data_IF_029769772388
#
_entry.id   IF_029769772388
#
_cell.length_a   1.000
_cell.length_b   1.000
_cell.length_c   1.000
_cell.angle_alpha   90.00
_cell.angle_beta   90.00
_cell.angle_gamma   90.00
#
_symmetry.space_group_name_H-M   'P 1'
#
loop_
_entity.id
_entity.type
_entity.pdbx_description
1 polymer ?
#
# COMPACT_ATOMS: atom_id res chain seq x y z
N UNK A 1 -7.76 29.73 -20.19
CA UNK A 1 -6.31 29.97 -19.50
C UNK A 1 -5.30 29.13 -19.27
N UNK A 2 -4.08 29.27 -19.54
CA UNK A 2 -3.58 28.10 -19.22
C UNK A 2 -2.85 28.25 -17.73
N UNK A 3 -2.68 27.14 -17.28
CA UNK A 3 -2.42 27.13 -15.81
C UNK A 3 -0.91 27.00 -16.26
N UNK A 4 -0.06 27.77 -15.13
CA UNK A 4 1.35 27.00 -15.44
C UNK A 4 1.43 26.14 -14.15
N UNK A 5 2.24 25.22 -14.66
CA UNK A 5 3.46 23.93 -13.69
C UNK A 5 4.45 24.22 -14.00
N UNK A 6 5.15 23.96 -12.55
CA UNK A 6 6.59 23.97 -12.63
C UNK A 6 7.04 22.68 -12.30
N UNK A 7 7.78 22.21 -12.78
CA UNK A 7 8.52 20.16 -12.20
C UNK A 7 9.74 20.78 -11.45
N UNK A 8 9.84 21.03 -10.25
CA UNK A 8 11.10 21.01 -9.01
C UNK A 8 11.71 19.54 -8.94
N UNK A 9 12.70 20.07 -10.09
CA UNK A 9 13.60 18.76 -9.12
C UNK A 9 14.49 18.93 -8.08
N UNK A 10 14.44 17.78 -7.37
CA UNK A 10 15.05 17.90 -6.33
C UNK A 10 16.31 17.16 -6.17
N UNK A 11 17.17 17.60 -5.60
CA UNK A 11 19.02 17.02 -5.78
C UNK A 11 19.09 15.63 -5.85
N UNK A 12 17.75 14.92 -5.43
CA UNK A 12 17.89 13.22 -5.67
C UNK A 12 17.49 12.56 -7.00
N UNK A 13 17.62 13.41 -7.89
CA UNK A 13 16.65 13.01 -9.25
C UNK A 13 15.18 12.82 -9.16
N UNK A 14 14.49 12.79 -8.03
CA UNK A 14 13.24 13.11 -7.73
C UNK A 14 12.63 14.43 -8.19
N UNK A 15 11.08 14.31 -9.42
CA UNK A 15 10.79 15.45 -9.11
C UNK A 15 9.06 15.65 -9.02
N UNK A 16 8.77 16.62 -8.20
CA UNK A 16 7.00 17.13 -7.85
C UNK A 16 6.56 17.96 -9.05
N UNK A 17 5.91 17.55 -9.33
CA UNK A 17 4.93 18.59 -10.15
C UNK A 17 4.01 19.52 -9.17
N UNK A 18 4.32 20.99 -9.11
CA UNK A 18 3.95 22.31 -8.17
C UNK A 18 3.07 22.53 -9.33
N UNK A 19 1.56 22.67 -8.83
CA UNK A 19 0.69 23.49 -9.35
C UNK A 19 0.48 24.90 -8.93
N UNK A 20 0.80 26.01 -9.52
CA UNK A 20 1.27 27.52 -8.70
C UNK A 20 0.43 27.69 -8.25
N UNK A 21 -0.89 27.23 -7.86
CA UNK A 21 -2.15 28.46 -7.88
C UNK A 21 -3.16 27.68 -6.57
N UNK A 22 -2.49 26.61 -6.48
CA UNK A 22 -2.94 25.31 -5.11
C UNK A 22 -4.77 25.19 -5.20
N UNK A 23 -5.12 25.34 -6.88
CA UNK A 23 -6.51 25.80 -6.90
C UNK A 23 -6.31 24.66 -8.64
N UNK A 24 -6.68 23.21 -8.68
CA UNK A 24 -6.59 22.32 -9.22
C UNK A 24 -7.89 22.59 -10.43
N UNK A 25 -8.00 23.80 -11.18
CA UNK A 25 -8.60 23.78 -12.23
C UNK A 25 -7.69 23.90 -13.58
N UNK A 26 -7.84 22.59 -14.17
CA UNK A 26 -7.74 22.11 -15.24
C UNK A 26 -6.35 21.45 -15.89
N UNK A 27 -6.14 20.07 -15.49
CA UNK A 27 -5.34 19.02 -15.76
C UNK A 27 -5.91 18.70 -17.04
N UNK A 28 -5.19 19.28 -17.91
CA UNK A 28 -5.68 18.37 -19.63
C UNK A 28 -5.26 16.87 -19.65
N UNK A 29 -5.96 16.52 -20.97
CA UNK A 29 -5.72 15.38 -21.42
C UNK A 29 -4.49 15.16 -21.79
N UNK A 30 -3.58 16.11 -21.69
CA UNK A 30 -1.99 16.15 -22.06
C UNK A 30 -1.20 15.27 -20.48
N UNK A 31 -1.34 15.34 -19.80
CA UNK A 31 -0.50 15.16 -18.85
C UNK A 31 -0.10 13.92 -18.80
N UNK A 32 -1.11 13.00 -18.96
CA UNK A 32 -0.80 11.46 -18.85
C UNK A 32 0.20 10.79 -19.50
N UNK A 33 0.03 11.21 -20.74
CA UNK A 33 0.98 10.85 -21.40
C UNK A 33 2.75 11.84 -20.97
N UNK A 34 2.53 12.87 -20.38
CA UNK A 34 3.74 13.06 -19.87
C UNK A 34 4.19 12.52 -18.87
N UNK A 35 3.86 12.65 -17.93
CA UNK A 35 3.87 11.26 -16.47
C UNK A 35 4.08 9.96 -16.90
N UNK A 36 3.82 9.65 -18.01
CA UNK A 36 4.15 8.29 -18.13
C UNK A 36 5.29 8.11 -19.16
N UNK A 37 6.00 9.59 -19.73
CA UNK A 37 6.80 9.31 -19.68
C UNK A 37 8.34 9.71 -19.12
N UNK A 38 7.69 10.32 -17.69
CA UNK A 38 8.60 10.71 -16.80
C UNK A 38 8.80 9.52 -16.25
N UNK A 39 8.15 8.46 -15.70
CA UNK A 39 7.93 7.23 -15.26
C UNK A 39 9.47 6.43 -16.28
N UNK A 40 8.74 5.95 -17.25
CA UNK A 40 9.42 5.38 -18.07
C UNK A 40 11.31 6.25 -18.55
N UNK A 41 11.31 7.29 -17.86
CA UNK A 41 12.54 8.31 -18.13
C UNK A 41 13.56 7.65 -16.28
N UNK A 42 12.75 7.24 -15.50
CA UNK A 42 13.28 6.60 -14.19
C UNK A 42 13.03 8.05 -13.17
N UNK A 43 12.46 9.10 -13.20
CA UNK A 43 11.86 10.28 -12.55
C UNK A 43 10.73 9.23 -11.79
N UNK A 44 11.00 9.65 -10.33
CA UNK A 44 10.20 9.41 -9.11
C UNK A 44 8.96 10.34 -9.06
N UNK A 45 7.61 9.97 -9.57
CA UNK A 45 6.63 10.70 -9.55
C UNK A 45 5.63 10.44 -7.86
N UNK A 46 5.78 11.48 -7.51
CA UNK A 46 4.85 11.53 -6.09
C UNK A 46 3.45 10.92 -6.21
N UNK A 47 3.17 9.19 -6.53
CA UNK A 47 1.99 8.78 -6.80
C UNK A 47 1.01 9.04 -5.57
N UNK A 48 0.81 9.06 -4.55
CA UNK A 48 0.42 10.13 -3.17
C UNK A 48 0.04 11.40 -3.37
N UNK A 49 0.47 12.14 -4.41
CA UNK A 49 -0.03 13.68 -4.89
C UNK A 49 -1.15 13.16 -5.70
N UNK A 50 -1.35 12.23 -6.76
CA UNK A 50 -1.95 12.30 -7.42
C UNK A 50 -3.16 11.82 -6.95
N UNK A 51 -3.14 10.37 -5.64
CA UNK A 51 -4.12 10.26 -5.47
C UNK A 51 -5.02 11.25 -4.16
N UNK A 52 -4.30 12.59 -4.21
CA UNK A 52 -5.42 13.29 -3.28
C UNK A 52 -6.57 13.96 -4.00
N UNK A 53 -6.74 14.56 -5.35
CA UNK A 53 -7.97 14.28 -5.86
C UNK A 53 -8.75 13.71 -5.92
N UNK A 54 -8.84 12.20 -5.56
CA UNK A 54 -9.76 11.20 -5.71
C UNK A 54 -10.48 11.35 -4.35
N UNK A 55 -9.41 11.60 -3.21
CA UNK A 55 -9.57 11.78 -1.94
C UNK A 55 -10.93 13.01 -1.56
N UNK A 56 -10.30 14.24 -2.25
CA UNK A 56 -11.16 15.24 -2.30
C UNK A 56 -12.50 15.73 -2.57
N UNK A 57 -13.10 14.76 -4.23
CA UNK A 57 -13.94 14.69 -4.19
C UNK A 57 -14.97 13.09 -3.52
N UNK A 58 -14.30 12.52 -2.76
CA UNK A 58 -15.04 11.75 -2.00
C UNK A 58 -15.89 12.22 -1.25
N UNK A 59 -14.96 13.07 -0.33
CA UNK A 59 -15.10 14.18 0.53
C UNK A 59 -16.43 15.38 -0.14
N UNK A 60 -16.12 15.80 -1.15
CA UNK A 60 -17.12 16.41 -1.47
C UNK A 60 -18.58 15.56 -2.03
N UNK A 61 -18.49 14.39 -2.43
CA UNK A 61 -19.64 13.90 -3.05
C UNK A 61 -20.68 13.20 -1.34
N UNK A 62 -19.40 12.78 -0.62
CA UNK A 62 -20.06 12.84 1.01
C UNK A 62 -20.65 13.81 1.08
N UNK A 63 -20.38 15.16 1.28
CA UNK A 63 -21.11 16.08 1.89
C UNK A 63 -22.37 17.01 1.05
N UNK A 64 -22.37 16.64 0.01
CA UNK A 64 -23.47 16.86 -1.10
C UNK A 64 -24.56 16.03 -0.71
N UNK A 65 -25.26 17.56 -0.90
CA UNK A 65 -27.41 17.02 -0.64
C UNK A 65 -27.69 16.54 -2.28
N UNK A 66 -26.83 17.06 -3.64
CA UNK A 66 -27.73 16.25 -4.62
C UNK A 66 -25.93 15.84 -4.91
N UNK A 67 -25.67 14.60 -4.75
CA UNK A 67 -24.57 13.75 -5.03
C UNK A 67 -24.58 13.82 -6.50
N UNK A 68 -23.76 14.05 -7.14
CA UNK A 68 -23.25 13.92 -8.18
C UNK A 68 -21.51 13.47 -8.84
N UNK A 69 -21.54 11.96 -8.96
CA UNK A 69 -20.28 10.99 -9.51
C UNK A 69 -19.27 11.39 -10.68
N UNK A 70 -19.26 12.71 -11.51
CA UNK A 70 -18.83 12.91 -12.56
C UNK A 70 -17.41 13.05 -11.88
N UNK A 71 -17.24 14.45 -11.05
CA UNK A 71 -16.21 14.70 -10.38
C UNK A 71 -14.88 13.54 -9.68
N UNK A 72 -16.03 13.02 -9.22
CA UNK A 72 -15.08 11.61 -8.50
C UNK A 72 -14.88 10.64 -9.68
N UNK A 73 -15.93 10.23 -11.09
CA UNK A 73 -15.01 9.45 -11.97
C UNK A 73 -13.89 10.16 -13.04
N UNK A 74 -14.26 11.56 -12.92
CA UNK A 74 -12.64 12.17 -13.95
C UNK A 74 -11.66 12.04 -13.05
N UNK A 75 -11.76 12.23 -11.65
CA UNK A 75 -10.58 12.29 -10.69
C UNK A 75 -9.92 11.04 -11.11
N UNK A 76 -10.94 9.58 -10.64
CA UNK A 76 -10.88 7.91 -11.07
C UNK A 76 -9.59 7.98 -12.21
N UNK A 77 -10.51 8.33 -13.35
CA UNK A 77 -9.77 8.68 -15.14
C UNK A 77 -8.38 8.94 -14.85
N UNK A 78 -8.02 10.03 -14.15
CA UNK A 78 -6.97 10.77 -14.25
C UNK A 78 -5.92 10.11 -13.52
N UNK A 79 -6.44 9.45 -11.96
CA UNK A 79 -5.24 8.71 -11.53
C UNK A 79 -5.15 7.64 -12.29
N UNK A 80 -5.92 6.58 -12.60
CA UNK A 80 -5.43 5.35 -13.67
C UNK A 80 -4.62 5.68 -14.76
N UNK A 81 -4.98 6.70 -15.29
CA UNK A 81 -4.20 7.17 -16.70
C UNK A 81 -2.64 7.55 -16.54
N UNK A 82 -2.42 8.23 -15.21
CA UNK A 82 -1.22 9.14 -14.75
C UNK A 82 -0.49 7.32 -14.19
N UNK A 83 -0.80 6.90 -13.20
CA UNK A 83 -0.39 6.12 -12.01
C UNK A 83 -0.86 4.81 -11.84
N UNK A 84 -1.92 5.17 -11.68
CA UNK A 84 -3.23 4.16 -11.12
C UNK A 84 -2.51 3.38 -9.71
N UNK A 85 -3.30 2.70 -9.11
CA UNK A 85 -2.95 2.34 -7.84
C UNK A 85 -1.72 1.24 -7.05
N UNK A 86 -1.03 1.54 -8.12
CA UNK A 86 0.64 0.70 -8.30
C UNK A 86 1.37 1.66 -7.68
N UNK A 87 1.81 1.68 -6.31
CA UNK A 87 2.73 2.26 -5.63
C UNK A 87 2.14 3.37 -4.61
N UNK A 88 0.63 3.10 -4.57
CA UNK A 88 0.07 4.07 -3.62
C UNK A 88 0.70 3.52 -1.95
N UNK A 89 0.60 4.25 -0.92
CA UNK A 89 1.11 4.03 0.49
C UNK A 89 0.08 3.21 0.75
N UNK A 90 0.42 2.34 1.70
CA UNK A 90 -0.87 1.70 2.49
C UNK A 90 -1.87 2.69 3.39
N UNK A 91 -1.14 3.74 4.07
CA UNK A 91 -2.36 4.75 4.27
C UNK A 91 -3.41 5.41 3.46
N UNK A 92 -3.34 5.30 2.50
CA UNK A 92 -3.68 6.63 1.29
C UNK A 92 -5.25 4.95 1.31
N UNK A 93 -5.23 3.99 1.38
CA UNK A 93 -6.51 2.51 1.06
C UNK A 93 -7.41 3.19 2.65
N UNK A 94 -6.47 3.27 3.46
CA UNK A 94 -7.15 3.93 5.00
C UNK A 94 -8.01 4.99 4.46
N UNK A 95 -7.55 5.96 4.15
CA UNK A 95 -7.94 7.48 3.88
C UNK A 95 -8.76 7.23 2.75
N UNK A 96 -8.89 6.67 1.81
CA UNK A 96 -9.82 5.85 0.81
C UNK A 96 -11.01 5.66 1.73
N UNK A 97 -10.59 4.26 2.11
CA UNK A 97 -11.74 3.51 2.90
C UNK A 97 -12.71 4.66 3.88
N UNK A 98 -11.81 5.56 4.74
CA UNK A 98 -12.73 6.44 5.85
C UNK A 98 -13.77 7.55 5.01
N UNK A 99 -13.20 7.82 3.60
CA UNK A 99 -13.93 9.13 2.63
C UNK A 99 -15.05 8.27 1.95
N UNK A 100 -15.06 6.77 1.26
CA UNK A 100 -15.59 5.92 0.76
C UNK A 100 -17.01 5.45 1.06
N UNK A 101 -17.33 5.64 2.50
CA UNK A 101 -18.44 5.44 3.84
C UNK A 101 -19.89 6.58 2.93
N UNK A 102 -20.09 5.94 1.36
CA UNK A 102 -21.34 6.63 0.67
C UNK A 102 -22.66 5.68 1.33
N UNK A 103 -23.33 6.64 1.53
CA UNK A 103 -25.03 5.88 1.45
C UNK A 103 -25.13 5.04 0.04
N UNK A 104 -26.61 4.22 0.50
CA UNK A 104 -26.75 3.94 -0.84
C UNK A 104 -27.41 4.49 -2.41
N UNK A 105 -27.46 5.98 -2.10
CA UNK A 105 -27.85 6.84 -3.11
C UNK A 105 -26.22 7.36 -3.83
N UNK A 106 -25.47 7.97 -2.59
CA UNK A 106 -23.94 8.46 -2.74
C UNK A 106 -23.45 7.41 -4.12
N UNK A 107 -23.27 6.22 -3.47
CA UNK A 107 -22.85 5.45 -4.61
C UNK A 107 -22.74 5.04 -5.47
N UNK A 108 -24.48 4.71 -5.88
CA UNK A 108 -25.54 4.76 -7.28
C UNK A 108 -24.75 5.93 -7.98
N UNK A 109 -24.85 7.29 -7.63
CA UNK A 109 -24.31 8.51 -7.88
C UNK A 109 -22.78 8.27 -8.50
N UNK A 110 -21.97 7.74 -8.03
CA UNK A 110 -20.43 7.90 -7.81
C UNK A 110 -20.42 6.35 -8.73
N UNK A 111 -21.41 5.29 -8.97
CA UNK A 111 -20.78 4.33 -9.91
C UNK A 111 -21.77 4.79 -11.25
N UNK A 112 -22.33 5.51 -11.28
CA UNK A 112 -23.06 5.64 -12.37
C UNK A 112 -22.44 6.04 -13.87
N UNK A 113 -21.78 7.50 -13.60
CA UNK A 113 -20.47 7.97 -14.87
C UNK A 113 -19.54 7.04 -15.11
N UNK A 114 -19.22 5.83 -13.56
CA UNK A 114 -18.14 4.81 -14.23
C UNK A 114 -19.31 3.73 -15.08
N UNK A 115 -20.51 3.89 -14.94
CA UNK A 115 -21.44 2.61 -15.49
C UNK A 115 -22.20 2.96 -17.13
N UNK A 116 -20.43 2.65 -17.80
CA UNK A 116 -20.70 1.48 -18.88
C UNK A 116 -20.96 -0.02 -18.35
N UNK A 117 -21.11 -0.24 -17.49
CA UNK A 117 -20.81 -1.06 -16.34
C UNK A 117 -22.67 -1.48 -15.59
N UNK A 118 -22.86 -2.65 -15.45
CA UNK A 118 -24.42 -2.80 -14.75
C UNK A 118 -24.44 -2.37 -13.34
N UNK A 119 -25.07 -1.54 -12.74
CA UNK A 119 -25.18 -1.88 -11.75
C UNK A 119 -24.11 -2.58 -10.55
N UNK A 120 -23.84 -2.23 -9.58
CA UNK A 120 -22.28 -2.83 -8.92
C UNK A 120 -22.97 -4.54 -8.31
N UNK A 121 -24.14 -4.97 -8.23
CA UNK A 121 -24.38 -6.13 -7.59
C UNK A 121 -24.98 -7.06 -9.30
N UNK A 122 -24.70 -6.35 -10.08
CA UNK A 122 -25.04 -7.44 -11.56
C UNK A 122 -24.05 -7.29 -12.15
N UNK A 123 -22.47 -7.01 -11.62
CA UNK A 123 -21.18 -7.15 -12.35
C UNK A 123 -21.16 -9.16 -12.42
N UNK A 124 -20.75 -9.06 -13.86
CA UNK A 124 -20.26 -10.41 -13.79
C UNK A 124 -19.00 -10.67 -13.33
N UNK A 125 -18.74 -11.77 -12.88
CA UNK A 125 -17.54 -12.60 -12.66
C UNK A 125 -16.06 -11.36 -13.02
N UNK A 126 -14.76 -11.36 -12.11
CA UNK A 126 -14.22 -11.11 -12.65
C UNK A 126 -13.02 -12.11 -13.39
N UNK A 127 -13.50 -11.50 -15.22
CA UNK A 127 -12.75 -13.01 -15.35
C UNK A 127 -11.57 -11.98 -16.49
N UNK A 128 -10.39 -12.12 -16.47
CA UNK A 128 -9.25 -12.17 -16.86
C UNK A 128 -7.95 -11.73 -16.48
N UNK A 129 -7.20 -11.91 -16.71
CA UNK A 129 -5.32 -11.49 -16.42
C UNK A 129 -5.17 -10.36 -16.97
N UNK A 130 -6.02 -9.60 -17.72
CA UNK A 130 -5.28 -8.22 -18.26
C UNK A 130 -6.56 -6.89 -18.00
N UNK A 131 -6.06 -5.91 -17.41
CA UNK A 131 -7.44 -4.87 -17.49
C UNK A 131 -7.71 -4.10 -19.34
N UNK A 132 -8.31 -4.75 -19.47
CA UNK A 132 -9.01 -3.75 -21.00
C UNK A 132 -9.30 -2.99 -19.87
N UNK A 133 -9.43 -1.80 -20.81
CA UNK A 133 -9.84 0.15 -20.80
C UNK A 133 -11.08 0.39 -19.52
N UNK A 134 -12.48 -0.99 -19.63
CA UNK A 134 -13.30 -1.20 -18.92
C UNK A 134 -13.12 -2.32 -17.81
N UNK A 135 -12.21 -2.75 -17.40
CA UNK A 135 -11.44 -3.45 -15.73
C UNK A 135 -11.17 -2.86 -14.59
N UNK A 136 -10.61 -1.48 -15.15
CA UNK A 136 -10.44 -0.38 -14.17
C UNK A 136 -11.14 0.45 -13.90
N UNK A 137 -12.81 0.62 -14.48
CA UNK A 137 -13.82 1.20 -14.33
C UNK A 137 -14.32 0.48 -12.78
N UNK A 138 -14.53 -0.89 -13.20
CA UNK A 138 -14.46 -2.08 -12.60
C UNK A 138 -14.34 -2.22 -10.86
N UNK A 139 -12.89 -1.67 -11.25
CA UNK A 139 -12.28 -2.13 -10.32
C UNK A 139 -12.59 -0.97 -9.27
N UNK A 140 -13.30 0.04 -9.58
CA UNK A 140 -13.09 1.60 -9.06
C UNK A 140 -14.84 1.14 -8.18
N UNK A 141 -15.78 0.88 -9.01
CA UNK A 141 -16.87 0.35 -8.52
C UNK A 141 -17.32 -0.57 -7.34
N UNK A 142 -16.23 -1.78 -7.47
CA UNK A 142 -15.77 -2.40 -6.58
C UNK A 142 -15.39 -1.84 -5.28
N UNK A 143 -14.31 -1.03 -5.17
CA UNK A 143 -13.69 -0.64 -4.33
C UNK A 143 -14.58 0.46 -3.41
N UNK A 144 -15.25 1.01 -4.23
CA UNK A 144 -16.65 1.97 -3.62
C UNK A 144 -17.87 0.73 -2.73
N UNK A 145 -18.13 -0.26 -3.30
CA UNK A 145 -18.63 -1.08 -2.75
C UNK A 145 -18.02 -1.62 -2.00
N UNK A 146 -16.75 -1.96 -1.63
CA UNK A 146 -16.30 -2.46 -0.79
C UNK A 146 -15.94 -1.53 0.37
N UNK A 147 -16.17 -0.23 0.41
CA UNK A 147 -15.84 0.84 1.16
C UNK A 147 -17.60 1.62 1.83
N UNK A 148 -18.98 0.91 1.05
CA UNK A 148 -19.91 1.75 1.12
C UNK A 148 -20.25 1.52 2.67
N UNK A 149 -20.94 2.43 2.97
CA UNK A 149 -21.06 2.74 4.79
C UNK A 149 -22.44 1.08 5.09
N UNK A 150 -23.38 0.74 4.19
CA UNK A 150 -23.70 -0.55 4.43
C UNK A 150 -22.86 -1.75 4.35
N UNK A 151 -23.03 -2.35 6.07
CA UNK A 151 -22.55 -3.35 5.94
C UNK A 151 -22.34 -4.52 4.80
N UNK A 152 -24.08 -4.80 4.62
CA UNK A 152 -24.10 -5.72 3.52
C UNK A 152 -23.59 -5.34 2.20
N UNK A 153 -23.92 -4.52 1.82
CA UNK A 153 -22.90 -4.01 0.60
C UNK A 153 -21.53 -4.59 0.18
N UNK A 154 -20.70 -4.15 1.39
CA UNK A 154 -19.16 -4.76 1.91
C UNK A 154 -19.39 -6.03 1.63
N UNK A 155 -20.13 -6.51 2.28
CA UNK A 155 -19.78 -8.27 2.77
C UNK A 155 -20.06 -8.72 1.48
N UNK A 156 -21.09 -8.16 0.69
CA UNK A 156 -21.50 -8.85 -0.52
C UNK A 156 -20.07 -8.38 -2.06
N UNK A 157 -19.65 -7.40 -1.86
CA UNK A 157 -18.65 -6.98 -2.71
C UNK A 157 -17.42 -7.86 -2.52
N UNK A 158 -17.19 -8.42 -1.36
CA UNK A 158 -15.97 -9.28 -1.00
C UNK A 158 -15.97 -10.83 -1.05
N UNK A 159 -17.58 -11.24 -1.67
CA UNK A 159 -17.71 -12.75 -2.41
C UNK A 159 -16.91 -13.25 -3.58
N UNK A 160 -16.72 -14.28 -3.37
CA UNK A 160 -14.97 -14.65 -4.32
C UNK A 160 -15.25 -14.81 -5.54
N UNK A 161 -16.46 -14.82 -6.37
CA UNK A 161 -16.70 -14.21 -7.42
C UNK A 161 -16.80 -12.91 -8.14
N UNK A 162 -16.55 -11.78 -7.12
CA UNK A 162 -16.79 -10.42 -7.28
C UNK A 162 -15.48 -9.88 -7.03
N UNK A 163 -14.50 -10.52 -6.57
CA UNK A 163 -12.79 -9.97 -6.69
C UNK A 163 -12.30 -9.65 -7.15
N UNK A 164 -11.85 -8.57 -7.35
CA UNK A 164 -10.61 -7.97 -9.28
C UNK A 164 -9.19 -8.61 -8.93
N UNK A 165 -9.49 -9.84 -9.12
CA UNK A 165 -8.20 -10.58 -9.17
C UNK A 165 -7.17 -10.10 -10.09
N UNK A 166 -6.22 -10.11 -9.49
CA UNK A 166 -4.61 -9.25 -10.18
C UNK A 166 -4.50 -7.73 -10.63
N UNK A 167 -6.14 -7.29 -9.62
CA UNK A 167 -6.04 -5.36 -9.56
C UNK A 167 -5.31 -5.42 -8.68
N UNK A 168 -4.54 -4.17 -8.92
CA UNK A 168 -3.31 -4.34 -7.56
C UNK A 168 -4.17 -3.46 -6.37
N UNK A 169 -5.04 -2.62 -6.30
CA UNK A 169 -5.82 -1.91 -5.34
C UNK A 169 -6.79 -2.92 -4.83
N UNK A 170 -6.50 -4.96 -4.70
CA UNK A 170 -7.14 -5.30 -4.33
C UNK A 170 -6.70 -5.67 -3.05
N UNK A 171 -5.18 -6.36 -2.89
CA UNK A 171 -5.19 -6.63 -1.88
C UNK A 171 -4.90 -5.72 -0.48
N UNK A 172 -4.49 -4.06 -0.77
CA UNK A 172 -4.38 -3.03 0.16
C UNK A 172 -5.85 -3.03 0.69
N UNK A 173 -7.36 -3.18 -0.21
CA UNK A 173 -8.26 -3.34 0.61
C UNK A 173 -9.10 -4.12 1.36
N UNK A 174 -8.59 -5.38 1.12
CA UNK A 174 -8.64 -6.81 1.80
C UNK A 174 -8.18 -6.85 3.12
N UNK A 175 -6.94 -6.34 2.78
CA UNK A 175 -6.65 -5.59 4.59
C UNK A 175 -6.82 -5.10 5.56
N UNK A 176 -7.23 -4.02 4.40
CA UNK A 176 -8.45 -2.52 5.37
C UNK A 176 -9.59 -3.26 5.75
N UNK A 177 -9.96 -4.56 5.04
CA UNK A 177 -11.10 -4.88 5.68
C UNK A 177 -11.49 -6.02 6.31
N UNK A 178 -10.15 -6.86 6.32
CA UNK A 178 -9.84 -7.12 7.77
C UNK A 178 -9.88 -6.81 9.01
N UNK A 179 -10.24 -5.60 9.65
CA UNK A 179 -10.06 -5.07 10.43
C UNK A 179 -11.80 -3.71 10.34
N UNK A 180 -12.41 -4.37 9.92
CA UNK A 180 -13.96 -3.72 9.81
C UNK A 180 -14.61 -4.24 11.07
N UNK A 181 -15.64 -3.26 11.24
CA UNK A 181 -16.47 -2.94 12.26
C UNK A 181 -17.42 -4.14 12.43
N UNK A 182 -17.81 -4.59 10.91
CA UNK A 182 -19.25 -5.64 11.40
C UNK A 182 -18.23 -7.34 10.90
N UNK A 183 -18.87 -8.35 11.67
CA UNK A 183 -18.18 -9.47 11.71
C UNK A 183 -18.30 -10.54 10.19
N UNK A 184 -19.21 -9.92 9.59
CA UNK A 184 -19.37 -10.84 8.64
C UNK A 184 -18.42 -10.36 7.82
N UNK A 185 -18.01 -8.87 7.52
CA UNK A 185 -17.20 -8.35 6.38
C UNK A 185 -15.73 -8.72 7.02
N UNK A 186 -15.53 -8.76 8.35
CA UNK A 186 -14.02 -9.32 8.43
C UNK A 186 -13.90 -10.84 8.58
N UNK A 187 -15.04 -11.57 8.12
CA UNK A 187 -14.59 -13.11 8.28
C UNK A 187 -15.05 -13.33 6.39
N UNK A 188 -15.62 -12.45 5.62
CA UNK A 188 -15.33 -12.98 3.86
C UNK A 188 -13.95 -12.36 3.97
N UNK A 189 -13.41 -10.73 4.60
CA UNK A 189 -12.21 -10.37 4.24
C UNK A 189 -10.88 -11.15 4.41
N UNK A 190 -10.84 -11.66 5.37
CA UNK A 190 -10.31 -13.14 5.62
C UNK A 190 -10.01 -14.12 4.58
N UNK A 191 -10.79 -14.43 4.51
CA UNK A 191 -10.84 -15.66 3.91
C UNK A 191 -10.45 -15.12 2.14
N UNK A 192 -10.90 -14.04 1.56
CA UNK A 192 -10.80 -13.50 0.43
C UNK A 192 -8.94 -13.56 0.19
N UNK A 193 -8.80 -12.23 1.64
CA UNK A 193 -6.91 -11.87 1.96
C UNK A 193 -6.26 -13.85 2.15
N UNK A 194 -6.61 -14.63 2.48
CA UNK A 194 -5.84 -15.60 2.40
C UNK A 194 -5.61 -16.33 1.24
N UNK A 195 -7.11 -16.85 0.30
CA UNK A 195 -6.71 -17.43 -0.80
C UNK A 195 -6.19 -16.38 -2.02
N UNK A 196 -6.24 -15.30 -1.83
CA UNK A 196 -5.40 -14.20 -3.00
C UNK A 196 -4.31 -14.22 -2.47
N UNK A 197 -3.86 -14.44 -1.73
CA UNK A 197 -2.48 -14.74 -1.23
C UNK A 197 -1.73 -15.75 -1.55
N UNK A 198 -2.84 -16.98 -1.47
CA UNK A 198 -1.83 -17.90 -1.89
C UNK A 198 -1.10 -17.73 -3.41
N UNK A 199 -1.95 -17.01 -4.10
CA UNK A 199 -1.18 -17.23 -5.38
C UNK A 199 -0.64 -15.73 -5.93
N UNK A 200 -0.30 -14.76 -4.92
CA UNK A 200 -0.11 -13.46 -5.06
C UNK A 200 1.42 -13.71 -5.57
N UNK A 201 1.95 -12.74 -6.66
CA UNK A 201 3.03 -12.74 -6.53
C UNK A 201 4.07 -12.08 -5.69
N UNK A 202 5.80 -12.27 -5.62
CA UNK A 202 6.56 -11.46 -4.58
C UNK A 202 5.96 -10.21 -4.44
N UNK A 203 5.81 -9.37 -5.05
CA UNK A 203 5.84 -7.68 -5.19
C UNK A 203 4.21 -7.34 -4.26
N UNK A 204 3.27 -8.44 -4.64
CA UNK A 204 1.64 -7.94 -3.84
C UNK A 204 2.02 -8.61 -2.42
N UNK A 205 2.88 -9.94 -2.36
CA UNK A 205 3.20 -10.38 -0.84
C UNK A 205 3.68 -9.37 -0.20
N UNK A 206 4.59 -8.45 -0.50
CA UNK A 206 5.31 -7.31 0.02
C UNK A 206 4.34 -5.96 0.06
N UNK A 207 3.77 -5.66 -1.06
CA UNK A 207 2.76 -4.54 -0.69
C UNK A 207 1.46 -4.95 0.16
N UNK A 208 0.79 -6.20 0.38
CA UNK A 208 -0.37 -6.30 1.57
C UNK A 208 0.74 -6.74 3.22
N UNK A 209 1.85 -6.97 3.17
CA UNK A 209 2.69 -6.53 4.65
C UNK A 209 2.56 -5.74 4.82
N UNK A 210 2.84 -4.64 3.92
CA UNK A 210 2.99 -3.14 3.94
C UNK A 210 1.56 -2.67 4.60
N UNK A 211 0.75 -3.03 3.83
CA UNK A 211 -1.19 -2.51 4.32
C UNK A 211 -0.61 -3.30 5.68
N UNK A 212 -0.64 -4.14 5.75
CA UNK A 212 -1.15 -5.51 7.46
C UNK A 212 -0.43 -4.47 8.34
N UNK A 213 0.59 -4.10 8.33
CA UNK A 213 1.60 -3.73 9.61
C UNK A 213 0.89 -2.05 9.43
N UNK A 214 0.89 -1.09 9.02
CA UNK A 214 -0.11 0.03 8.85
C UNK A 214 -1.40 0.03 8.97
N UNK A 215 -1.89 -1.19 9.26
CA UNK A 215 -3.09 -1.31 10.30
C UNK A 215 -2.83 -1.99 11.74
N UNK A 216 -1.91 -2.95 11.77
CA UNK A 216 -1.85 -2.91 13.09
C UNK A 216 -1.94 -2.31 14.10
N UNK A 217 -2.06 -1.20 14.34
CA UNK A 217 -2.54 -0.11 15.47
C UNK A 217 -4.30 -0.30 15.33
N UNK A 218 -4.62 -0.50 14.76
CA UNK A 218 -6.34 -0.84 14.87
C UNK A 218 -6.52 -2.07 15.53
N UNK A 219 -7.65 -1.42 16.34
CA UNK A 219 -8.32 -2.96 17.23
C UNK A 219 -8.89 -4.03 16.93
N UNK A 220 -8.83 -4.27 15.28
CA UNK A 220 -9.28 -5.66 14.87
C UNK A 220 -8.39 -6.14 13.47
N UNK A 221 -6.85 -4.76 13.41
CA UNK A 221 -6.30 -5.15 12.30
C UNK A 221 -4.97 -6.17 13.01
N UNK A 222 -4.84 -7.15 13.94
CA UNK A 222 -3.86 -8.12 13.82
C UNK A 222 -4.23 -9.31 13.11
N UNK A 223 -5.22 -9.39 12.88
CA UNK A 223 -6.03 -10.73 11.69
C UNK A 223 -5.20 -10.43 10.50
N UNK A 224 -5.08 -9.37 9.80
CA UNK A 224 -4.34 -9.52 8.37
C UNK A 224 -2.72 -9.17 8.56
N UNK A 225 -2.28 -9.12 9.29
CA UNK A 225 -0.83 -9.13 10.20
C UNK A 225 -0.30 -10.43 10.31
N UNK A 226 -1.32 -11.25 11.20
CA UNK A 226 -1.19 -12.73 11.31
C UNK A 226 -1.29 -13.38 9.73
N UNK A 227 -2.16 -13.30 8.59
CA UNK A 227 -2.88 -14.16 7.34
C UNK A 227 -1.10 -13.30 6.41
N UNK A 228 -0.85 -12.50 6.60
CA UNK A 228 0.51 -12.50 5.93
C UNK A 228 1.39 -12.71 6.24
N UNK A 229 2.04 -12.28 7.42
CA UNK A 229 2.89 -13.20 8.12
C UNK A 229 3.39 -14.58 7.97
N UNK A 230 2.09 -15.29 7.89
CA UNK A 230 1.93 -16.57 7.56
C UNK A 230 2.71 -16.92 6.13
N UNK A 231 2.45 -16.04 5.22
CA UNK A 231 2.97 -15.91 3.77
C UNK A 231 4.14 -15.90 3.72
N UNK A 232 4.55 -14.66 4.35
CA UNK A 232 5.94 -14.34 4.61
C UNK A 232 7.23 -15.28 5.52
N UNK A 233 6.48 -16.17 5.98
CA UNK A 233 7.48 -17.43 6.27
C UNK A 233 8.56 -18.02 5.47
N UNK A 234 7.68 -18.32 4.18
CA UNK A 234 8.33 -18.72 3.19
C UNK A 234 8.58 -18.45 1.90
N UNK A 235 8.56 -16.82 2.10
CA UNK A 235 8.97 -15.61 1.05
C UNK A 235 10.53 -15.60 0.50
N UNK A 236 10.40 -15.25 -0.74
CA UNK A 236 12.03 -14.72 -1.69
C UNK A 236 12.53 -13.85 -0.69
N UNK A 237 14.24 -14.00 -0.56
CA UNK A 237 14.72 -12.76 -0.25
C UNK A 237 14.29 -10.89 -0.83
N UNK A 238 13.67 -11.45 -2.40
CA UNK A 238 13.03 -9.89 -2.99
C UNK A 238 12.04 -9.68 -2.41
N UNK A 239 11.29 -10.13 -1.31
CA UNK A 239 10.40 -9.82 -0.97
C UNK A 239 10.48 -9.06 0.56
N UNK A 240 11.58 -9.66 1.52
CA UNK A 240 12.26 -8.84 2.44
C UNK A 240 13.11 -7.76 2.11
N UNK A 241 13.82 -7.83 0.81
CA UNK A 241 14.36 -6.65 0.13
C UNK A 241 13.13 -5.50 0.22
N UNK A 242 12.36 -5.79 -0.65
CA UNK A 242 11.36 -4.99 -0.90
C UNK A 242 10.72 -4.41 0.48
N UNK A 243 10.37 -4.73 1.99
CA UNK A 243 9.90 -4.58 2.33
C UNK A 243 11.09 -3.73 3.61
N UNK A 244 12.35 -4.10 3.82
CA UNK A 244 12.76 -3.23 4.72
C UNK A 244 13.71 -2.40 3.82
N UNK A 245 13.29 -2.11 2.60
CA UNK A 245 13.49 -0.43 1.70
C UNK A 245 12.57 0.15 1.45
N UNK A 246 11.53 0.15 2.46
CA UNK A 246 10.11 0.33 1.93
C UNK A 246 10.60 1.75 2.19
N UNK A 247 9.43 2.80 1.28
CA UNK A 247 9.79 4.21 2.13
C UNK A 247 9.47 4.57 3.32
N UNK A 248 8.14 3.81 3.55
CA UNK A 248 7.92 4.45 5.12
C UNK A 248 8.64 3.34 6.38
N UNK A 249 9.34 4.50 7.38
CA UNK A 249 9.92 4.48 8.21
C UNK A 249 8.90 3.17 9.39
N UNK A 250 7.61 3.42 9.55
CA UNK A 250 7.62 2.12 10.08
C UNK A 250 7.43 0.57 9.67
N UNK A 251 7.04 0.73 8.54
CA UNK A 251 7.11 -0.80 8.07
C UNK A 251 8.49 -1.25 7.74
N UNK A 252 9.43 -0.69 7.74
CA UNK A 252 10.82 -0.94 7.74
C UNK A 252 11.56 -1.55 8.69
N UNK A 253 11.06 -0.40 9.94
CA UNK A 253 11.32 -1.35 11.75
C UNK A 253 10.44 -2.63 11.80
N UNK A 254 9.33 -2.64 10.93
CA UNK A 254 8.11 -4.06 11.80
C UNK A 254 8.92 -4.88 10.51
N UNK A 255 9.35 -4.83 9.33
CA UNK A 255 9.92 -5.59 8.72
C UNK A 255 11.47 -6.56 8.89
N UNK A 256 12.01 -5.44 9.61
CA UNK A 256 13.66 -5.68 10.44
C UNK A 256 13.29 -6.18 11.62
N UNK A 257 12.34 -6.54 12.35
CA UNK A 257 11.94 -7.20 13.11
C UNK A 257 11.17 -8.85 12.95
N UNK A 258 10.25 -8.40 11.99
CA UNK A 258 10.08 -9.59 11.67
C UNK A 258 11.25 -10.62 11.22
N UNK A 259 11.80 -10.43 10.26
CA UNK A 259 12.71 -10.88 9.26
C UNK A 259 13.52 -11.45 10.58
N UNK A 260 14.29 -11.14 11.82
CA UNK A 260 14.89 -11.56 12.45
C UNK A 260 14.16 -12.81 13.39
N UNK A 261 12.61 -12.30 13.66
CA UNK A 261 12.01 -13.63 14.51
C UNK A 261 11.69 -14.65 13.79
N UNK A 262 11.65 -14.43 12.27
CA UNK A 262 11.70 -15.43 11.46
C UNK A 262 13.21 -16.01 10.38
N UNK A 263 13.85 -15.58 10.89
CA UNK A 263 15.77 -15.82 10.68
C UNK A 263 15.87 -15.68 8.93
N UNK A 264 14.85 -14.79 8.37
CA UNK A 264 15.12 -14.06 7.25
C UNK A 264 16.00 -13.10 7.15
N UNK A 265 17.05 -12.66 7.70
CA UNK A 265 17.80 -11.41 8.00
C UNK A 265 19.14 -11.87 7.49
N UNK A 266 19.14 -11.67 5.81
CA UNK A 266 20.84 -12.25 5.40
C UNK A 266 21.90 -11.06 5.90
N UNK A 267 22.54 -11.84 6.31
CA UNK A 267 23.94 -11.01 6.97
C UNK A 267 24.47 -9.47 5.75
N UNK A 268 23.92 -10.23 4.48
CA UNK A 268 24.30 -8.74 3.47
C UNK A 268 23.42 -7.81 2.95
N UNK A 269 22.38 -8.34 3.67
CA UNK A 269 20.81 -7.05 3.63
C UNK A 269 21.34 -6.76 4.81
N UNK A 270 21.87 -6.94 6.42
CA UNK A 270 21.61 -6.24 7.61
C UNK A 270 22.67 -5.65 7.21
N UNK A 271 23.76 -5.60 6.87
CA UNK A 271 24.81 -4.72 6.22
C UNK A 271 24.65 -3.56 5.59
N UNK A 272 23.80 -3.96 4.60
CA UNK A 272 23.58 -2.97 3.46
C UNK A 272 22.82 -2.07 4.33
N UNK A 273 21.55 -2.52 4.88
CA UNK A 273 20.97 -1.73 6.02
C UNK A 273 21.87 -0.88 6.84
N UNK A 274 22.26 -1.18 7.91
CA UNK A 274 23.47 -0.77 8.83
C UNK A 274 24.03 0.87 7.96
N UNK A 275 24.72 0.70 7.09
CA UNK A 275 25.68 1.45 5.98
C UNK A 275 24.73 2.55 5.23
N UNK A 276 23.64 2.15 4.25
CA UNK A 276 22.93 3.09 3.50
C UNK A 276 21.79 3.94 4.42
N UNK A 277 21.30 3.30 4.97
CA UNK A 277 20.08 3.60 5.99
C UNK A 277 19.89 4.99 6.40
N UNK A 278 19.09 5.71 6.06
CA UNK A 278 18.70 7.29 6.58
C UNK A 278 18.04 6.84 7.94
N UNK A 279 17.64 5.82 8.28
CA UNK A 279 16.61 5.27 9.94
C UNK A 279 17.68 4.97 10.86
N UNK A 280 18.26 6.05 11.32
CA UNK A 280 19.53 5.50 12.30
C UNK A 280 18.62 4.64 13.62
N UNK A 281 17.59 4.35 13.56
CA UNK A 281 17.56 2.83 14.51
C UNK A 281 17.24 1.71 13.74
N UNK A 282 17.13 1.67 12.30
CA UNK A 282 16.57 0.59 11.39
C UNK A 282 18.07 0.09 11.30
N UNK A 283 18.98 0.65 11.11
CA UNK A 283 20.27 0.96 10.94
C UNK A 283 21.28 0.63 11.94
N UNK A 284 21.14 0.99 13.24
CA UNK A 284 21.77 0.53 14.64
C UNK A 284 20.97 -1.15 14.53
N UNK A 285 19.80 -1.31 14.87
CA UNK A 285 19.43 -2.18 14.85
C UNK A 285 20.02 -3.58 14.20
N UNK A 286 20.12 -3.46 12.53
CA UNK A 286 20.89 -4.09 11.75
C UNK A 286 22.18 -4.11 12.05
N UNK A 287 23.08 -3.44 12.81
CA UNK A 287 24.25 -3.46 13.02
C UNK A 287 24.18 -4.39 14.18
N UNK A 288 23.50 -4.12 15.40
CA UNK A 288 23.35 -5.30 17.00
C UNK A 288 22.99 -6.22 15.85
N UNK A 289 22.09 -7.05 15.06
CA UNK A 289 21.98 -8.11 14.63
C UNK A 289 23.08 -8.55 14.34
N UNK A 290 23.70 -8.01 12.80
CA UNK A 290 24.49 -8.65 12.34
C UNK A 290 26.19 -9.09 13.13
N UNK A 291 26.28 -8.07 14.31
CA UNK A 291 27.17 -8.47 15.52
C UNK A 291 26.67 -9.48 16.30
N UNK A 292 25.91 -9.66 16.82
CA UNK A 292 24.97 -11.05 17.52
C UNK A 292 25.40 -12.12 17.19
N UNK A 293 25.33 -12.09 15.59
CA UNK A 293 25.47 -13.25 14.85
C UNK A 293 26.96 -13.59 13.88
N UNK A 294 27.51 -12.59 14.24
CA UNK A 294 28.95 -12.87 13.43
C UNK A 294 29.99 -13.20 14.43
N UNK A 295 29.74 -12.77 15.62
CA UNK A 295 30.67 -12.64 17.29
C UNK A 295 29.94 -14.03 17.59
N UNK A 296 30.89 -15.69 17.72
CA UNK A 296 30.42 -16.57 19.19
C UNK A 296 30.38 -16.19 20.12
N UNK A 297 28.82 -16.70 20.48
CA UNK A 297 28.77 -16.97 22.16
C UNK A 297 30.29 -17.39 23.01
N UNK A 298 30.62 -16.07 23.80
CA UNK A 298 31.89 -16.24 24.56
C UNK A 298 32.89 -15.49 23.99
N UNK A 299 33.36 -14.92 22.85
CA UNK A 299 34.37 -14.04 22.86
C UNK A 299 33.94 -12.51 23.75
N UNK A 300 32.78 -12.48 24.22
CA UNK A 300 32.71 -11.48 25.64
C UNK A 300 32.57 -12.28 27.15
N UNK A 301 32.94 -13.24 27.23
CA UNK A 301 32.84 -14.18 28.59
C UNK A 301 34.12 -13.13 29.15
N UNK A 302 33.91 -12.49 30.41
CA UNK A 302 34.82 -12.56 30.82
C UNK A 302 35.63 -12.82 30.96
N UNK A 303 37.06 -12.67 30.80
CA UNK A 303 38.49 -13.12 30.59
C UNK A 303 38.66 -13.83 32.13
N UNK A 304 38.72 -15.09 32.16
CA UNK A 304 38.43 -16.10 33.15
C UNK A 304 39.64 -15.21 34.30
N UNK A 305 39.24 -14.90 35.35
CA UNK A 305 40.26 -14.53 35.79
C UNK A 305 41.81 -15.02 36.25
N UNK A 306 41.79 -16.40 35.89
CA UNK A 306 43.45 -17.04 35.79
C UNK A 306 44.03 -16.76 34.80
N UNK A 307 43.64 -15.82 33.62
CA UNK A 307 44.63 -15.18 32.59
C UNK A 307 45.49 -14.42 32.89
N UNK A 308 45.12 -13.73 33.96
CA UNK A 308 45.65 -12.25 34.07
C UNK A 308 47.08 -12.32 34.53
N UNK A 309 48.11 -12.69 33.91
CA UNK A 309 49.38 -12.38 33.95
C UNK A 309 49.73 -11.00 34.70
N UNK A 310 49.73 -10.59 35.82
CA UNK A 310 50.53 -9.23 36.68
C UNK A 310 51.05 -8.52 35.31
N UNK A 311 50.77 -7.39 34.62
CA UNK A 311 51.67 -6.55 34.17
C UNK A 311 52.47 -6.20 35.17
N UNK A 312 53.99 -6.93 34.75
CA UNK A 312 55.02 -6.36 35.76
C UNK A 312 55.61 -4.95 35.21
N UNK A 313 55.42 -3.86 35.57
CA UNK A 313 55.89 -2.34 35.36
C UNK A 313 57.64 -2.54 34.69
N UNK A 314 57.44 -1.59 33.53
CA UNK A 314 58.85 -1.62 33.33
C UNK A 314 59.27 -0.15 33.68
#
# INVERSE_FOLDING_TARGET
>A
MRGSWSVQALPDRSAYVVLSDGRMSGLTDSVGPFVSRMVRAGVRVDTTALGVPVLGELDLLRRSATPCGEGLAQALFRFDSCCGPDGLPASWWSSFDARARLTPGQLRAASEPLAKVPAWHRLPAFRSSRPASGGRSRFWVWALAACAADGRTRAAALAAERLPLGHPGLLPLLVVRCADWVPAVRTAARAALSAVLAEADPAELARAAAGAWSCAGRERGAAAVRIVTSHLTDAPAGVWRALLFDPDVRIRRFALAEAVALGRDDAALLLDLAMSHRDVVAAQRSAEHLVRRLVPAGVDAPASPEGRRPWTAC
#
